data_IF_146886458374
#
_entry.id   IF_146886458374
#
_cell.length_a   1.000
_cell.length_b   1.000
_cell.length_c   1.000
_cell.angle_alpha   90.00
_cell.angle_beta   90.00
_cell.angle_gamma   90.00
#
_symmetry.space_group_name_H-M   'P 1'
#
loop_
_entity.id
_entity.type
_entity.pdbx_description
1 polymer ?
#
# COMPACT_ATOMS: atom_id res chain seq x y z
N UNK A 1 -0.57 2.93 19.05
CA UNK A 1 0.02 3.82 18.05
C UNK A 1 0.93 4.75 18.00
N UNK A 2 1.86 4.83 17.02
CA UNK A 2 2.89 5.71 17.36
C UNK A 2 2.79 6.28 15.93
N UNK A 3 2.65 8.01 15.60
CA UNK A 3 1.99 7.95 14.34
C UNK A 3 3.22 9.79 14.49
N UNK A 4 3.89 9.72 13.17
CA UNK A 4 4.76 10.64 13.09
C UNK A 4 5.18 10.86 11.56
N UNK A 5 5.73 12.07 11.01
CA UNK A 5 5.79 12.03 9.53
C UNK A 5 7.05 11.35 9.00
N UNK A 6 6.49 10.83 7.70
CA UNK A 6 7.91 10.72 6.59
C UNK A 6 7.85 11.67 6.33
N UNK A 7 8.98 11.49 5.38
CA UNK A 7 9.92 12.00 4.09
C UNK A 7 11.29 11.01 3.97
N UNK A 8 10.36 10.17 2.80
CA UNK A 8 10.84 9.13 2.59
C UNK A 8 11.00 8.81 0.72
N UNK A 9 11.66 7.61 0.07
CA UNK A 9 11.30 6.67 -1.25
C UNK A 9 10.73 5.90 -0.98
N UNK A 10 9.63 5.58 -1.79
CA UNK A 10 8.91 4.38 -1.78
C UNK A 10 8.60 3.90 -3.13
N UNK A 11 8.48 2.48 -3.22
CA UNK A 11 8.38 1.97 -4.83
C UNK A 11 7.12 0.73 -4.73
N UNK A 12 7.00 0.80 -6.42
CA UNK A 12 5.77 0.16 -6.33
C UNK A 12 5.81 -0.64 -7.56
N UNK A 13 5.60 -1.84 -8.17
CA UNK A 13 5.59 -2.43 -9.59
C UNK A 13 3.86 -2.10 -10.47
N UNK A 14 4.23 -1.71 -11.14
CA UNK A 14 2.95 -1.04 -11.52
C UNK A 14 2.66 -2.57 -12.58
N UNK A 15 1.62 -2.55 -13.09
CA UNK A 15 0.86 -3.16 -14.10
C UNK A 15 0.93 -2.89 -15.22
N UNK A 16 1.58 -2.99 -16.59
CA UNK A 16 1.83 -2.09 -17.23
C UNK A 16 1.05 -1.69 -17.95
N UNK A 17 -0.23 -1.82 -18.24
CA UNK A 17 -1.64 -1.71 -18.73
C UNK A 17 -2.13 -0.17 -17.41
N UNK A 18 -1.62 -0.50 -16.53
CA UNK A 18 -2.27 0.66 -15.69
C UNK A 18 -1.11 1.51 -15.14
N UNK A 19 0.26 1.44 -15.89
CA UNK A 19 1.43 2.08 -15.31
C UNK A 19 1.15 3.96 -15.56
N UNK A 20 0.16 4.05 -16.38
CA UNK A 20 -0.42 5.67 -16.66
C UNK A 20 -0.39 6.25 -15.65
N UNK A 21 -1.71 5.79 -14.90
CA UNK A 21 -2.02 6.26 -13.47
C UNK A 21 -1.60 5.65 -12.27
N UNK A 22 -0.05 5.61 -11.90
CA UNK A 22 0.78 4.96 -10.86
C UNK A 22 0.53 5.87 -9.49
N UNK A 23 0.06 6.88 -9.42
CA UNK A 23 -0.63 7.12 -7.97
C UNK A 23 -1.94 6.67 -8.06
N UNK A 24 -2.99 5.65 -8.59
CA UNK A 24 -4.08 5.45 -8.76
C UNK A 24 -4.51 4.71 -7.36
N UNK A 25 -4.93 4.76 -6.48
CA UNK A 25 -5.81 3.53 -5.67
C UNK A 25 -6.95 2.85 -5.95
N UNK A 26 -7.09 2.67 -7.10
CA UNK A 26 -8.62 2.47 -8.17
C UNK A 26 -8.42 0.80 -7.75
N UNK A 27 -7.46 0.04 -8.13
CA UNK A 27 -6.98 -1.23 -7.97
C UNK A 27 -7.51 -2.06 -6.72
N UNK A 28 -7.08 -1.23 -5.29
CA UNK A 28 -7.15 -1.51 -4.33
C UNK A 28 -8.75 -1.06 -4.19
N UNK A 29 -9.37 0.01 -4.43
CA UNK A 29 -11.06 0.40 -4.62
C UNK A 29 -11.83 -0.85 -4.87
N UNK A 30 -11.42 -1.14 -6.17
CA UNK A 30 -12.37 -2.14 -6.03
C UNK A 30 -12.51 -3.44 -5.84
N UNK A 31 -11.42 -4.10 -5.14
CA UNK A 31 -11.17 -5.48 -5.10
C UNK A 31 -10.87 -6.07 -3.47
N UNK A 32 -10.47 -4.35 -2.89
CA UNK A 32 -10.01 -4.11 -1.34
C UNK A 32 -8.50 -5.04 -1.63
N UNK A 33 -7.89 -4.64 -0.14
CA UNK A 33 -6.42 -4.85 -0.15
C UNK A 33 -6.41 -5.06 1.76
N UNK A 34 -5.34 -5.67 1.91
CA UNK A 34 -5.19 -5.41 3.49
C UNK A 34 -5.40 -5.06 4.41
N UNK A 35 -5.35 -3.53 4.24
CA UNK A 35 -5.66 -2.49 4.65
C UNK A 35 -6.67 -1.52 4.24
N UNK A 36 -7.71 -2.13 3.33
CA UNK A 36 -8.78 -1.35 2.48
C UNK A 36 -9.84 -2.02 2.18
N UNK A 37 -11.30 -1.87 2.84
CA UNK A 37 -12.22 -2.23 2.30
C UNK A 37 -12.78 -1.72 0.41
N UNK A 38 -13.29 -2.87 -0.10
CA UNK A 38 -13.78 -2.43 -1.33
C UNK A 38 -14.75 -0.98 -1.47
N UNK A 39 -14.28 -0.19 -2.34
CA UNK A 39 -14.77 1.13 -2.38
C UNK A 39 -14.25 2.01 -1.50
N UNK A 40 -12.97 2.06 -0.45
CA UNK A 40 -12.19 2.83 -0.35
C UNK A 40 -10.68 2.95 -1.03
N UNK A 41 -10.80 3.92 -1.79
CA UNK A 41 -8.90 3.97 -1.88
C UNK A 41 -7.60 3.89 -1.21
N UNK A 42 -6.73 3.24 -2.16
CA UNK A 42 -5.48 2.91 -1.27
C UNK A 42 -4.19 2.77 -2.46
N UNK A 43 -3.06 2.83 -1.64
CA UNK A 43 -2.02 2.69 -2.69
C UNK A 43 -1.06 2.16 -1.80
N UNK A 44 -1.09 1.09 -2.04
CA UNK A 44 0.46 0.19 -1.23
C UNK A 44 1.26 0.35 -2.30
N UNK A 45 2.89 0.83 -1.06
CA UNK A 45 4.07 1.20 -1.57
C UNK A 45 5.02 -0.07 -0.71
N UNK A 46 6.27 -0.10 -1.33
CA UNK A 46 7.22 -0.64 -0.52
C UNK A 46 8.71 0.44 -0.18
N UNK A 47 8.98 0.27 0.99
CA UNK A 47 9.98 1.18 0.86
C UNK A 47 11.67 0.38 0.63
N UNK A 48 11.91 -0.45 0.12
CA UNK A 48 12.53 -1.09 -1.06
C UNK A 48 12.19 -1.68 -2.05
N UNK A 49 13.12 -1.67 -3.12
CA UNK A 49 12.36 -1.90 -4.44
C UNK A 49 12.14 -3.58 -4.52
N UNK A 50 12.95 -4.00 -3.95
CA UNK A 50 13.37 -6.19 -3.39
C UNK A 50 11.73 -5.83 -2.82
N UNK A 51 11.15 -5.61 -1.96
CA UNK A 51 9.82 -5.94 -1.40
C UNK A 51 8.88 -5.67 -2.45
N UNK A 52 8.75 -4.02 -3.19
CA UNK A 52 8.03 -4.00 -4.37
C UNK A 52 7.46 -5.08 -5.58
N UNK A 53 8.98 -5.84 -5.63
CA UNK A 53 9.11 -6.83 -6.85
C UNK A 53 8.50 -7.97 -6.15
N UNK A 54 8.84 -8.12 -4.41
CA UNK A 54 7.96 -9.80 -3.69
C UNK A 54 6.70 -9.56 -3.48
N UNK A 55 6.53 -8.35 -2.89
CA UNK A 55 4.60 -8.09 -3.38
C UNK A 55 3.74 -8.15 -4.67
N UNK A 56 4.79 -7.95 -5.79
CA UNK A 56 3.69 -7.77 -6.69
C UNK A 56 3.85 -9.61 -7.39
N UNK A 57 4.92 -10.31 -7.05
CA UNK A 57 4.94 -11.52 -7.93
C UNK A 57 4.14 -12.44 -6.69
N UNK A 58 3.49 -12.05 -5.93
CA UNK A 58 2.74 -12.87 -4.92
C UNK A 58 2.99 -14.36 -4.56
N UNK A 59 4.32 -14.81 -4.64
CA UNK A 59 4.51 -15.92 -4.92
C UNK A 59 4.51 -16.79 -6.16
N UNK A 60 3.81 -16.21 -7.08
CA UNK A 60 3.56 -17.26 -8.82
C UNK A 60 4.54 -17.57 -9.08
N UNK A 61 4.58 -18.77 -9.63
CA UNK A 61 5.83 -19.33 -10.23
C UNK A 61 6.47 -18.59 -11.63
N UNK A 62 5.78 -17.89 -12.19
CA UNK A 62 5.91 -17.03 -13.33
C UNK A 62 5.78 -15.38 -12.88
N UNK A 63 7.07 -14.97 -12.94
CA UNK A 63 7.07 -13.61 -13.00
C UNK A 63 6.32 -12.69 -13.86
N UNK A 64 5.33 -12.11 -13.66
CA UNK A 64 4.58 -11.49 -14.97
C UNK A 64 5.28 -9.84 -15.35
N UNK A 65 5.17 -9.25 -16.13
CA UNK A 65 5.55 -8.10 -16.74
C UNK A 65 5.48 -7.14 -16.04
N UNK A 66 6.21 -5.86 -15.51
CA UNK A 66 6.09 -4.83 -14.28
C UNK A 66 6.63 -3.62 -14.73
N UNK A 67 6.57 -2.23 -14.69
CA UNK A 67 7.14 -1.30 -14.11
C UNK A 67 7.25 -1.09 -12.56
N UNK A 68 8.49 -0.95 -12.33
CA UNK A 68 8.56 -0.68 -10.94
C UNK A 68 9.07 1.05 -10.82
N UNK A 69 8.14 1.94 -10.31
CA UNK A 69 8.08 2.86 -10.49
C UNK A 69 8.93 3.86 -8.47
N UNK A 70 9.26 4.87 -8.38
CA UNK A 70 10.22 5.27 -7.36
C UNK A 70 9.08 6.22 -7.17
N UNK A 71 8.66 6.66 -6.01
CA UNK A 71 7.40 7.91 -5.77
C UNK A 71 8.45 8.69 -4.28
N UNK A 72 8.56 10.24 -4.63
CA UNK A 72 8.46 10.73 -3.22
C UNK A 72 7.42 10.77 -2.54
N UNK A 73 7.42 10.67 -1.29
CA UNK A 73 6.17 10.49 0.03
C UNK A 73 6.65 11.26 1.15
N UNK A 74 5.80 12.48 1.25
CA UNK A 74 5.98 13.33 2.36
C UNK A 74 4.97 13.57 2.94
N UNK A 75 4.14 13.10 3.72
CA UNK A 75 3.11 12.70 4.87
C UNK A 75 3.49 13.17 6.03
N UNK A 76 2.45 13.79 7.05
CA UNK A 76 2.25 14.19 8.44
C UNK A 76 2.48 13.33 9.39
N UNK A 77 1.31 12.19 8.89
CA UNK A 77 0.03 11.53 9.82
C UNK A 77 0.31 9.70 8.93
N UNK A 78 1.63 9.39 9.62
CA UNK A 78 1.70 7.98 9.19
C UNK A 78 1.77 7.37 10.44
N UNK A 79 0.77 6.42 10.54
CA UNK A 79 1.02 5.29 11.87
C UNK A 79 2.73 4.16 12.20
N UNK A 80 3.45 4.14 12.56
CA UNK A 80 4.45 2.92 11.82
C UNK A 80 4.49 2.10 13.05
N UNK A 81 4.34 1.26 12.20
CA UNK A 81 4.41 -0.56 12.89
C UNK A 81 5.31 -1.52 12.18
N UNK A 82 6.49 -0.61 11.94
CA UNK A 82 7.77 -1.42 11.21
C UNK A 82 7.81 -3.10 11.79
N UNK A 83 7.80 -2.83 12.97
CA UNK A 83 8.68 -4.03 13.95
C UNK A 83 7.27 -4.81 14.04
N UNK A 84 6.34 -4.47 13.61
CA UNK A 84 5.06 -5.37 13.73
C UNK A 84 4.78 -5.25 14.84
N UNK A 85 3.27 -6.28 15.25
CA UNK A 85 2.47 -6.28 16.42
C UNK A 85 3.64 -5.66 17.82
N UNK A 86 3.03 -4.66 18.54
CA UNK A 86 4.00 -4.70 20.45
C UNK A 86 2.62 -3.98 20.94
N UNK A 87 2.58 -4.11 22.74
CA UNK A 87 2.04 -4.02 23.03
C UNK A 87 1.70 -2.24 23.36
N UNK A 88 2.14 -1.21 22.06
CA UNK A 88 1.73 -0.09 22.36
C UNK A 88 0.43 0.13 21.13
N UNK A 89 0.24 -0.82 20.67
CA UNK A 89 -0.66 -1.07 19.80
C UNK A 89 -2.13 -2.16 20.61
N UNK A 90 -2.54 -1.36 19.77
CA UNK A 90 -4.45 -2.38 20.33
C UNK A 90 -4.42 -3.40 19.90
N UNK A 91 -5.10 -4.81 21.13
CA UNK A 91 -4.77 -6.06 20.83
C UNK A 91 -5.28 -6.76 19.41
N UNK A 92 -6.18 -5.79 18.74
CA UNK A 92 -6.97 -6.18 17.35
C UNK A 92 -5.91 -6.18 16.47
N UNK A 93 -4.70 -5.74 16.75
CA UNK A 93 -3.61 -5.30 15.74
C UNK A 93 -2.67 -7.05 16.11
N UNK A 94 -2.79 -7.66 16.92
CA UNK A 94 -2.38 -9.31 16.56
C UNK A 94 -2.67 -9.81 15.59
N UNK A 95 -3.55 -9.31 14.63
CA UNK A 95 -4.01 -9.89 13.53
C UNK A 95 -3.75 -9.28 12.05
N UNK A 96 -2.42 -8.07 12.19
CA UNK A 96 -2.40 -7.76 11.29
C UNK A 96 -1.95 -8.57 9.73
N UNK A 97 -1.20 -9.38 10.10
CA UNK A 97 -0.37 -10.34 8.85
C UNK A 97 -1.73 -11.11 8.79
N UNK A 98 -2.59 -11.72 9.11
CA UNK A 98 -3.44 -12.52 8.47
C UNK A 98 -3.92 -12.75 7.24
N UNK A 99 -4.08 -14.03 6.86
CA UNK A 99 -4.73 -14.10 5.23
C UNK A 99 -5.68 -13.78 5.05
N UNK A 100 -6.03 -12.23 4.78
CA UNK A 100 -7.23 -11.27 4.29
C UNK A 100 -7.69 -11.64 3.09
N UNK A 101 -7.12 -12.34 1.93
CA UNK A 101 -7.53 -12.94 0.68
C UNK A 101 -8.63 -14.27 1.07
N UNK A 102 -7.79 -14.66 1.57
CA UNK A 102 -8.40 -15.95 2.05
C UNK A 102 -9.40 -15.98 3.03
N UNK A 103 -9.44 -15.15 3.96
CA UNK A 103 -10.59 -15.00 4.44
C UNK A 103 -12.07 -13.93 3.45
N UNK A 104 -11.83 -13.06 3.25
CA UNK A 104 -12.98 -12.41 2.29
C UNK A 104 -13.04 -13.24 0.93
N UNK A 105 -12.57 -13.87 0.07
CA UNK A 105 -12.67 -14.54 -1.04
C UNK A 105 -12.84 -15.73 -1.19
N UNK A 106 -12.46 -16.50 -0.15
CA UNK A 106 -13.01 -18.05 0.01
C UNK A 106 -13.73 -18.57 1.47
N UNK A 107 -13.71 -17.53 2.09
CA UNK A 107 -14.70 -17.46 3.38
C UNK A 107 -16.06 -16.51 3.60
N UNK A 108 -16.36 -15.67 2.87
CA UNK A 108 -16.70 -14.40 3.02
C UNK A 108 -17.03 -13.89 4.16
N UNK A 109 -15.70 -13.62 4.93
CA UNK A 109 -15.33 -13.20 6.33
C UNK A 109 -14.61 -12.29 6.00
N UNK A 110 -15.09 -11.04 6.85
CA UNK A 110 -14.58 -9.80 7.00
C UNK A 110 -13.16 -9.51 7.49
N UNK A 111 -11.83 -9.77 6.80
CA UNK A 111 -10.76 -9.66 7.31
C UNK A 111 -10.73 -8.63 9.06
N UNK A 112 -9.94 -8.70 9.87
CA UNK A 112 -9.56 -7.87 11.02
C UNK A 112 -9.18 -6.87 10.47
N UNK A 113 -8.07 -6.52 9.37
CA UNK A 113 -7.28 -5.19 9.04
C UNK A 113 -7.99 -4.22 8.66
N UNK A 114 -9.15 -4.79 8.24
CA UNK A 114 -10.14 -3.57 7.59
C UNK A 114 -10.85 -2.90 8.68
N UNK A 115 -11.05 -3.54 9.88
CA UNK A 115 -11.53 -2.99 11.03
C UNK A 115 -10.35 -1.80 12.03
N UNK A 116 -8.64 -2.77 11.47
CA UNK A 116 -7.52 -1.46 11.41
C UNK A 116 -7.55 -0.52 11.32
N UNK A 117 -8.09 0.00 9.72
CA UNK A 117 -8.55 0.69 8.65
C UNK A 117 -9.02 1.69 9.24
N UNK A 118 -9.83 1.17 9.61
CA UNK A 118 -10.94 2.23 10.47
C UNK A 118 -10.46 3.02 11.53
N UNK A 119 -9.87 2.28 12.29
CA UNK A 119 -9.18 2.81 13.76
C UNK A 119 -7.90 3.84 13.03
N UNK A 120 -7.29 3.59 11.74
CA UNK A 120 -6.51 4.76 11.51
C UNK A 120 -7.31 5.70 10.95
N UNK A 121 -8.40 5.56 10.17
CA UNK A 121 -9.13 6.74 9.84
C UNK A 121 -9.70 7.14 11.05
N UNK A 122 -10.43 6.89 12.04
CA UNK A 122 -10.75 7.87 13.37
C UNK A 122 -9.69 8.11 13.87
N UNK A 123 -8.26 7.89 13.60
CA UNK A 123 -7.01 8.33 14.37
C UNK A 123 -6.86 9.69 13.40
N UNK A 124 -7.63 9.96 12.23
CA UNK A 124 -6.88 11.32 11.32
C UNK A 124 -5.34 10.85 10.62
N UNK A 125 -5.49 9.35 10.24
CA UNK A 125 -3.95 9.02 10.28
C UNK A 125 -4.30 8.95 8.49
N UNK A 126 -3.23 9.22 7.75
CA UNK A 126 -2.79 9.20 5.81
C UNK A 126 -2.50 8.61 5.67
N UNK A 127 -1.66 7.76 6.76
CA UNK A 127 -1.11 6.17 6.23
C UNK A 127 -0.45 5.31 7.18
N UNK A 128 -0.17 4.10 6.92
CA UNK A 128 0.90 3.02 7.46
C UNK A 128 1.70 2.39 7.21
N UNK A 129 2.70 2.61 7.75
CA UNK A 129 3.82 1.40 7.71
C UNK A 129 4.20 0.07 8.59
N UNK A 130 4.02 -0.95 7.75
CA UNK A 130 3.93 -2.03 8.18
C UNK A 130 5.00 -3.50 7.66
N UNK A 131 5.47 -4.47 8.38
CA UNK A 131 6.54 -5.25 8.08
C UNK A 131 5.62 -5.85 6.35
N UNK A 132 6.54 -6.57 5.10
CA UNK A 132 6.01 -7.19 4.22
C UNK A 132 6.19 -8.40 4.89
N UNK A 133 4.91 -9.26 4.70
CA UNK A 133 5.02 -10.69 4.49
C UNK A 133 5.38 -11.60 3.43
N UNK A 134 5.93 -11.12 2.21
CA UNK A 134 5.67 -11.39 1.19
C UNK A 134 7.47 -11.87 1.27
N UNK A 135 8.71 -10.95 1.92
CA UNK A 135 9.81 -10.56 2.13
C UNK A 135 10.17 -9.76 3.67
N UNK A 136 10.75 -10.88 3.97
CA UNK A 136 10.95 -10.65 5.86
C UNK A 136 12.15 -9.49 5.93
N UNK A 137 11.89 -8.82 6.41
CA UNK A 137 12.68 -7.58 7.10
C UNK A 137 12.46 -6.52 5.80
N UNK A 138 11.54 -6.86 4.76
CA UNK A 138 10.77 -5.53 4.39
C UNK A 138 9.61 -4.79 4.81
N UNK A 139 9.96 -3.46 4.30
CA UNK A 139 8.80 -2.55 4.53
C UNK A 139 7.57 -1.95 3.75
N UNK A 140 6.62 -2.57 3.98
CA UNK A 140 5.66 -1.80 3.36
C UNK A 140 4.99 -0.18 4.05
N UNK A 141 4.04 0.44 3.22
CA UNK A 141 3.96 1.45 3.44
C UNK A 141 2.18 1.92 2.50
N UNK A 142 0.84 1.64 2.96
CA UNK A 142 -0.25 2.37 2.46
C UNK A 142 -0.65 3.73 2.78
N UNK A 143 -0.94 4.16 1.89
CA UNK A 143 -1.15 5.52 1.73
C UNK A 143 -2.96 5.66 1.22
N UNK A 144 -3.69 6.67 1.90
CA UNK A 144 -5.22 6.68 1.54
C UNK A 144 -5.28 7.96 0.81
N UNK A 145 -4.92 8.04 -0.26
CA UNK A 145 -5.70 9.80 -1.04
C UNK A 145 -6.22 10.28 -0.12
N UNK A 146 -7.28 9.84 0.08
CA UNK A 146 -8.59 10.94 0.46
C UNK A 146 -8.38 11.41 1.56
N UNK A 147 -7.36 11.15 2.13
CA UNK A 147 -6.80 11.51 3.58
C UNK A 147 -5.90 12.22 3.71
N UNK A 148 -4.95 11.94 2.79
CA UNK A 148 -3.63 13.42 2.97
C UNK A 148 -4.22 15.10 2.92
N UNK A 149 -3.44 15.51 3.66
CA UNK A 149 -3.74 17.03 3.50
C UNK A 149 -2.96 17.81 2.77
N UNK A 150 -3.58 19.16 2.41
CA UNK A 150 -3.00 19.58 1.27
C UNK A 150 -1.65 20.30 1.22
N UNK A 151 -0.70 19.92 2.91
CA UNK A 151 0.56 20.07 3.08
C UNK A 151 1.29 18.52 2.75
N UNK A 152 0.49 17.44 2.22
CA UNK A 152 1.29 15.99 1.89
C UNK A 152 1.60 16.38 0.77
N UNK A 153 2.82 15.70 0.45
CA UNK A 153 3.35 15.22 -0.94
C UNK A 153 3.39 14.00 -1.42
N UNK A 154 2.80 13.79 -2.49
CA UNK A 154 3.04 12.10 -2.84
C UNK A 154 2.98 12.31 -4.66
N UNK A 155 4.50 12.29 -5.00
CA UNK A 155 4.76 11.76 -6.42
C UNK A 155 5.64 10.87 -6.77
N UNK A 156 5.41 10.79 -8.54
CA UNK A 156 6.05 9.27 -8.90
C UNK A 156 7.22 10.37 -9.48
N UNK A 157 8.65 9.77 -9.54
CA UNK A 157 9.43 10.08 -9.95
C UNK A 157 10.02 9.69 -10.92
N UNK A 158 9.16 10.74 -12.17
CA UNK A 158 9.23 10.38 -13.74
C UNK A 158 9.85 11.97 -14.33
N UNK A 159 10.91 12.35 -14.22
CA UNK A 159 11.55 13.80 -14.39
C UNK A 159 11.84 13.88 -16.16
N UNK A 160 11.70 12.43 -17.06
CA UNK A 160 11.74 12.45 -18.26
C UNK A 160 10.41 12.19 -19.06
N UNK A 161 9.37 12.11 -18.28
CA UNK A 161 7.98 11.92 -18.71
C UNK A 161 7.62 10.34 -19.40
N UNK A 162 8.48 9.50 -19.20
CA UNK A 162 8.71 7.85 -19.59
C UNK A 162 7.20 6.90 -19.60
N UNK A 163 6.94 7.52 -18.24
CA UNK A 163 5.12 6.48 -17.77
C UNK A 163 4.84 6.58 -19.17
N UNK A 164 3.95 5.97 -19.62
CA UNK A 164 2.76 5.60 -20.94
C UNK A 164 1.53 6.69 -20.17
N UNK A 165 1.36 7.67 -20.91
CA UNK A 165 0.04 8.45 -20.86
C UNK A 165 -1.47 8.08 -21.06
N UNK A 166 -1.69 6.81 -21.45
CA UNK A 166 -2.90 5.96 -21.68
C UNK A 166 -2.50 4.89 -21.92
N UNK A 167 -3.61 3.95 -22.18
CA UNK A 167 -3.59 2.53 -22.39
C UNK A 167 -3.69 2.09 -24.11
N UNK A 168 -3.34 3.23 -24.89
CA UNK A 168 -3.48 2.96 -26.01
C UNK A 168 -2.33 2.01 -26.31
N UNK A 169 -1.08 2.05 -25.86
CA UNK A 169 -0.06 1.06 -26.24
C UNK A 169 -0.17 -0.50 -26.15
N UNK A 170 -1.29 -0.58 -25.39
CA UNK A 170 -1.65 -2.02 -24.53
C UNK A 170 -2.85 -2.46 -25.38
N UNK A 171 -3.81 -2.25 -26.23
CA UNK A 171 -4.91 -2.40 -27.28
C UNK A 171 -4.39 -3.34 -27.91
#
# INVERSE_FOLDING_TARGET
>A
MNIAPVDLLAYRMLTPRWSFQPLSGAGAAREGGRFNRPGTPALYLSLEPETAVAEFSQAEPLFSPGVLACFQVKVEQVAAMREGYNRSWDPLWREWDCEWKRLWFIEGIEPPTWAMADLLEHAGVGGLLFPSVKRPGGTNLVLYPDRLAESDELQVHDPEGQLPRSQDSWR
#
